data_IF_810889371932
#
_entry.id   IF_810889371932
#
_cell.length_a   1.000
_cell.length_b   1.000
_cell.length_c   1.000
_cell.angle_alpha   90.00
_cell.angle_beta   90.00
_cell.angle_gamma   90.00
#
_symmetry.space_group_name_H-M   'P 1'
#
loop_
_entity.id
_entity.type
_entity.pdbx_description
1 polymer ?
#
# COMPACT_ATOMS: atom_id res chain seq x y z
N UNK A 1 22.59 -21.93 -2.59
CA UNK A 1 22.46 -20.57 -2.58
C UNK A 1 21.25 -20.17 -3.29
N UNK A 2 19.70 -19.79 -2.56
CA UNK A 2 18.71 -19.51 -3.22
C UNK A 2 18.98 -18.62 -4.23
N UNK A 3 17.99 -18.73 -5.41
CA UNK A 3 17.95 -17.56 -6.53
C UNK A 3 17.05 -16.43 -5.88
N UNK A 4 18.02 -15.63 -6.32
CA UNK A 4 16.71 -14.09 -5.89
C UNK A 4 16.67 -13.62 -7.02
N UNK A 5 15.36 -14.41 -8.22
CA UNK A 5 14.36 -13.80 -8.87
C UNK A 5 13.58 -13.00 -8.08
N UNK A 6 13.69 -11.67 -7.93
CA UNK A 6 12.20 -10.70 -7.73
C UNK A 6 12.49 -9.29 -8.59
N UNK A 7 12.13 -9.07 -9.92
CA UNK A 7 11.74 -8.23 -10.30
C UNK A 7 12.24 -6.53 -10.54
N UNK A 8 13.04 -6.28 -11.48
CA UNK A 8 13.37 -5.02 -12.28
C UNK A 8 12.25 -4.40 -12.04
N UNK A 9 11.71 -2.78 -11.66
CA UNK A 9 10.94 -2.00 -11.85
C UNK A 9 11.59 -1.07 -11.97
N UNK A 10 12.29 0.08 -12.51
CA UNK A 10 12.88 1.28 -13.11
C UNK A 10 12.24 2.27 -12.06
N UNK A 11 13.07 3.55 -11.62
CA UNK A 11 12.97 4.42 -10.87
C UNK A 11 11.56 5.73 -11.68
N UNK A 12 10.51 5.03 -10.82
CA UNK A 12 9.67 6.03 -10.87
C UNK A 12 9.95 7.32 -9.41
N UNK A 13 10.31 8.36 -9.52
CA UNK A 13 10.62 9.49 -9.06
C UNK A 13 9.05 10.08 -8.27
N UNK A 14 8.08 8.93 -8.08
CA UNK A 14 6.47 8.98 -7.27
C UNK A 14 7.15 8.32 -6.03
N UNK A 15 5.99 8.66 -5.18
CA UNK A 15 5.86 8.18 -3.66
C UNK A 15 6.49 6.94 -3.72
N UNK A 16 6.75 6.68 -2.30
CA UNK A 16 7.90 5.68 -1.78
C UNK A 16 6.08 4.14 -2.13
N UNK A 17 6.79 3.21 -2.63
CA UNK A 17 6.37 1.87 -2.70
C UNK A 17 5.59 1.83 -1.45
N UNK A 18 4.19 0.82 -1.02
CA UNK A 18 3.79 0.64 0.31
C UNK A 18 4.84 -0.35 0.89
N UNK A 19 5.55 -1.37 0.66
CA UNK A 19 6.88 -1.46 1.01
C UNK A 19 7.60 -0.86 1.65
N UNK A 20 8.35 0.03 0.59
CA UNK A 20 9.05 0.82 0.78
C UNK A 20 8.62 2.10 1.95
N UNK A 21 7.50 2.05 2.15
CA UNK A 21 7.12 3.45 2.92
C UNK A 21 6.85 2.57 4.35
N UNK A 22 6.57 1.47 4.75
CA UNK A 22 6.46 0.67 5.83
C UNK A 22 7.97 0.25 6.34
N UNK A 23 8.78 0.34 5.46
CA UNK A 23 10.47 0.05 6.01
C UNK A 23 10.73 1.54 6.18
N UNK A 24 10.49 2.55 5.62
CA UNK A 24 10.85 3.96 6.17
C UNK A 24 10.18 4.08 7.17
N UNK A 25 9.05 3.60 7.95
CA UNK A 25 8.29 4.01 9.43
C UNK A 25 8.81 3.04 10.26
N UNK A 26 9.09 1.73 10.28
CA UNK A 26 10.28 1.06 10.85
C UNK A 26 11.06 1.38 11.35
N UNK A 27 12.11 2.13 9.99
CA UNK A 27 13.10 2.87 10.54
C UNK A 27 13.33 4.14 11.59
N UNK A 28 11.93 4.81 11.04
CA UNK A 28 11.05 5.89 12.13
C UNK A 28 10.92 5.28 13.55
N UNK A 29 10.03 4.33 13.83
CA UNK A 29 10.18 3.85 14.78
C UNK A 29 11.55 3.39 15.66
N UNK A 30 12.31 3.00 15.12
CA UNK A 30 13.39 2.42 15.80
C UNK A 30 14.43 3.71 16.22
N UNK A 31 14.65 4.90 15.68
CA UNK A 31 15.07 5.76 16.10
C UNK A 31 14.33 6.49 16.98
N UNK A 32 12.65 6.38 17.16
CA UNK A 32 12.26 6.95 17.96
C UNK A 32 12.24 6.34 19.46
N UNK A 33 12.99 5.17 19.60
CA UNK A 33 13.04 4.08 20.64
C UNK A 33 14.55 4.35 20.86
N UNK A 34 14.96 5.10 20.71
CA UNK A 34 16.71 5.46 20.92
C UNK A 34 16.74 6.18 22.24
N UNK A 35 17.24 6.11 22.83
CA UNK A 35 17.39 7.05 24.26
C UNK A 35 18.01 8.76 23.98
N UNK A 36 18.63 8.95 22.86
CA UNK A 36 19.55 10.23 22.31
C UNK A 36 18.69 10.59 21.34
N UNK A 37 17.61 10.81 21.18
CA UNK A 37 16.44 11.73 20.29
C UNK A 37 15.96 12.74 21.01
N UNK A 38 16.51 14.31 20.34
CA UNK A 38 16.11 15.49 20.38
C UNK A 38 14.30 15.70 20.08
N UNK A 39 13.78 16.13 21.38
CA UNK A 39 11.90 16.73 20.55
C UNK A 39 11.81 17.25 19.53
N UNK A 40 12.77 18.15 18.86
CA UNK A 40 12.53 18.59 17.87
C UNK A 40 12.42 17.71 16.65
N UNK A 41 13.91 16.82 16.76
CA UNK A 41 13.86 15.53 15.48
C UNK A 41 12.56 14.29 16.17
N UNK A 42 12.07 14.79 17.25
CA UNK A 42 10.99 13.85 17.22
C UNK A 42 9.78 14.13 16.05
N UNK A 43 9.43 15.37 16.58
CA UNK A 43 8.48 16.45 15.60
C UNK A 43 8.33 16.16 14.26
N UNK A 44 9.82 16.02 13.69
CA UNK A 44 10.29 16.19 12.10
C UNK A 44 9.57 14.51 11.78
N UNK A 45 10.30 13.64 12.62
CA UNK A 45 9.75 12.42 12.55
C UNK A 45 8.73 11.71 12.41
N UNK A 46 7.97 12.33 13.27
CA UNK A 46 6.20 12.08 13.52
C UNK A 46 5.49 12.40 12.28
N UNK A 47 6.05 13.87 11.37
CA UNK A 47 5.35 14.38 10.73
C UNK A 47 5.84 13.17 9.53
N UNK A 48 6.85 13.02 9.09
CA UNK A 48 7.45 11.87 7.75
C UNK A 48 6.59 11.21 7.86
N UNK A 49 6.41 10.18 8.89
CA UNK A 49 5.69 8.93 9.37
C UNK A 49 4.08 9.47 9.09
N UNK A 50 3.97 10.39 9.45
CA UNK A 50 2.05 11.14 9.12
C UNK A 50 2.17 11.19 7.31
N UNK A 51 3.22 11.52 6.76
CA UNK A 51 3.04 11.41 5.21
C UNK A 51 3.15 9.62 4.55
N UNK A 52 3.57 8.87 4.91
CA UNK A 52 4.03 7.69 5.06
C UNK A 52 2.58 7.23 4.58
N UNK A 53 2.07 6.99 6.27
CA UNK A 53 0.95 6.82 6.63
C UNK A 53 -0.29 7.12 5.30
N UNK A 54 -0.38 8.33 4.86
CA UNK A 54 -1.22 9.61 4.01
C UNK A 54 -1.11 8.03 2.72
N UNK A 55 0.31 7.99 2.04
CA UNK A 55 0.72 7.37 0.96
C UNK A 55 0.43 5.74 1.10
N UNK A 56 0.49 5.36 2.09
CA UNK A 56 -0.23 3.42 2.64
C UNK A 56 -1.70 3.70 2.72
N UNK A 57 -2.64 4.89 2.91
CA UNK A 57 -3.85 4.40 3.08
C UNK A 57 -4.23 4.75 1.26
N UNK A 58 -3.86 5.65 0.82
CA UNK A 58 -4.19 6.12 -0.45
C UNK A 58 -4.05 5.13 -1.64
N UNK A 59 -2.97 3.99 -1.34
CA UNK A 59 -2.59 3.06 -2.03
C UNK A 59 -3.39 1.86 -1.85
N UNK A 60 -3.99 1.53 -0.61
CA UNK A 60 -4.66 0.81 -0.38
C UNK A 60 -6.62 0.80 -0.45
N UNK A 61 -6.71 2.10 -0.70
CA UNK A 61 -7.89 2.58 -1.41
C UNK A 61 -8.01 2.62 -2.66
N UNK A 62 -6.79 3.08 -3.61
CA UNK A 62 -7.01 2.76 -5.03
C UNK A 62 -7.13 1.36 -5.18
N UNK A 63 -6.41 0.04 -4.57
CA UNK A 63 -5.99 -1.31 -4.44
C UNK A 63 -7.68 -1.82 -4.59
N UNK A 64 -8.24 -1.27 -3.82
CA UNK A 64 -9.27 -1.67 -3.51
C UNK A 64 -10.61 -1.24 -4.42
N UNK A 65 -10.37 -0.21 -4.93
CA UNK A 65 -11.13 0.46 -5.88
C UNK A 65 -11.14 -0.80 -7.22
N UNK A 66 -10.11 -0.96 -7.45
CA UNK A 66 -9.58 -1.47 -8.55
C UNK A 66 -10.46 -3.16 -8.53
N UNK A 67 -10.10 -3.44 -6.89
CA UNK A 67 -10.85 -4.85 -6.64
C UNK A 67 -12.47 -4.68 -7.04
N UNK A 68 -13.19 -4.08 -6.57
CA UNK A 68 -14.69 -3.43 -6.85
C UNK A 68 -14.77 -3.15 -7.99
N UNK A 69 -14.00 -2.93 -8.93
CA UNK A 69 -13.70 -2.96 -10.48
C UNK A 69 -14.13 -4.26 -11.30
N UNK A 70 -13.44 -5.05 -11.08
CA UNK A 70 -12.74 -6.54 -11.10
C UNK A 70 -14.28 -6.81 -10.91
N UNK A 71 -14.76 -7.22 -9.71
CA UNK A 71 -15.62 -7.96 -9.28
C UNK A 71 -17.52 -7.63 -9.81
N UNK A 72 -17.53 -5.90 -10.13
CA UNK A 72 -18.48 -5.95 -10.84
C UNK A 72 -18.36 -5.87 -11.93
N UNK A 73 -17.23 -6.07 -12.93
CA UNK A 73 -16.98 -6.74 -14.32
C UNK A 73 -17.22 -7.79 -14.31
N UNK A 74 -16.91 -8.88 -13.21
CA UNK A 74 -17.38 -10.11 -13.16
C UNK A 74 -18.65 -10.63 -12.89
N UNK A 75 -18.89 -10.11 -12.21
CA UNK A 75 -21.02 -10.00 -11.99
C UNK A 75 -21.40 -9.28 -13.42
N UNK A 76 -21.24 -8.88 -13.95
CA UNK A 76 -22.20 -8.35 -15.49
C UNK A 76 -21.84 -9.22 -16.03
N UNK A 77 -20.48 -10.28 -16.00
CA UNK A 77 -20.16 -11.09 -17.34
C UNK A 77 -20.27 -12.31 -16.75
N UNK A 78 -20.93 -12.28 -15.75
CA UNK A 78 -21.33 -13.84 -15.21
C UNK A 78 -22.73 -14.32 -14.86
N UNK A 79 -23.07 -12.76 -14.66
CA UNK A 79 -24.64 -12.80 -14.73
C UNK A 79 -25.37 -12.53 -16.09
N UNK A 80 -25.31 -13.42 -16.64
CA UNK A 80 -26.51 -13.89 -18.50
C UNK A 80 -27.55 -14.10 -17.58
N UNK A 81 -28.62 -14.10 -17.82
CA UNK A 81 -30.42 -14.59 -17.53
C UNK A 81 -30.36 -16.59 -17.88
N UNK A 82 -29.72 -17.15 -16.70
CA UNK A 82 -29.95 -18.36 -16.48
C UNK A 82 -30.72 -18.72 -15.81
N UNK A 83 -31.88 -18.27 -15.61
CA UNK A 83 -32.50 -18.35 -14.62
C UNK A 83 -34.20 -17.85 -14.45
N UNK A 84 -34.40 -18.25 -15.81
CA UNK A 84 -35.98 -18.14 -16.44
C UNK A 84 -36.61 -18.52 -17.07
N UNK A 85 -36.43 -19.91 -17.31
CA UNK A 85 -37.16 -21.00 -18.39
C UNK A 85 -37.61 -22.28 -17.64
N UNK A 86 -37.66 -22.36 -16.89
CA UNK A 86 -38.01 -24.06 -16.35
C UNK A 86 -38.92 -23.29 -14.65
N UNK A 87 -40.06 -23.06 -14.62
CA UNK A 87 -41.62 -23.22 -13.79
C UNK A 87 -42.75 -22.29 -14.53
#
# INVERSE_FOLDING_TARGET
MTEQDTATTAPATAAPGYAQALDELDAILRELEGSDVDVDRLADRVARATELIGVCRQRIGAARLRIDEVVADLDRSGSGPIGDQLT
#
